data_IF_390176649101
#
_entry.id   IF_390176649101
#
_cell.length_a   1.000
_cell.length_b   1.000
_cell.length_c   1.000
_cell.angle_alpha   90.00
_cell.angle_beta   90.00
_cell.angle_gamma   90.00
#
_symmetry.space_group_name_H-M   'P 1'
#
loop_
_entity.id
_entity.type
_entity.pdbx_description
1 polymer ?
#
# COMPACT_ATOMS: atom_id res chain seq x y z
N UNK A 1 -21.75 -25.14 6.10
CA UNK A 1 -21.08 -24.00 4.64
C UNK A 1 -19.53 -23.55 5.02
N UNK A 2 -18.91 -23.23 4.16
CA UNK A 2 -17.41 -22.74 4.48
C UNK A 2 -17.98 -21.14 4.53
N UNK A 3 -17.25 -20.43 5.61
CA UNK A 3 -17.35 -19.07 6.03
C UNK A 3 -17.71 -17.86 4.88
N UNK A 4 -16.35 -18.47 4.16
CA UNK A 4 -15.99 -17.80 2.36
C UNK A 4 -17.79 -17.90 1.84
N UNK A 5 -18.34 -18.71 1.75
CA UNK A 5 -19.89 -18.48 0.98
C UNK A 5 -20.56 -17.88 1.92
N UNK A 6 -20.49 -17.43 3.09
CA UNK A 6 -20.87 -16.82 3.65
C UNK A 6 -20.96 -15.18 3.54
N UNK A 7 -19.49 -14.87 3.75
CA UNK A 7 -18.99 -13.34 3.63
C UNK A 7 -18.49 -12.91 2.08
N UNK A 8 -17.56 -13.99 0.94
CA UNK A 8 -17.62 -13.84 -0.18
C UNK A 8 -18.40 -14.26 -1.26
N UNK A 9 -18.38 -15.43 -1.03
CA UNK A 9 -19.19 -16.16 -2.29
C UNK A 9 -20.93 -16.04 -2.37
N UNK A 10 -21.43 -16.01 -3.55
CA UNK A 10 -22.83 -16.30 -3.98
C UNK A 10 -22.85 -15.05 -4.63
N UNK A 11 -22.24 -14.05 -4.86
CA UNK A 11 -22.00 -13.11 -5.68
C UNK A 11 -22.67 -13.65 -7.24
N UNK A 12 -23.29 -12.70 -7.98
CA UNK A 12 -23.40 -13.00 -9.12
C UNK A 12 -22.93 -12.55 -9.62
N UNK A 13 -21.60 -12.09 -10.26
CA UNK A 13 -20.86 -11.43 -11.03
C UNK A 13 -21.12 -11.63 -12.24
N UNK A 14 -21.86 -11.07 -12.84
CA UNK A 14 -21.76 -11.27 -14.34
C UNK A 14 -20.65 -9.87 -15.08
N UNK A 15 -20.43 -10.24 -15.84
CA UNK A 15 -19.39 -9.47 -17.47
C UNK A 15 -20.19 -7.60 -16.78
N UNK A 16 -21.30 -7.36 -16.95
CA UNK A 16 -21.73 -5.96 -16.65
C UNK A 16 -21.80 -5.32 -15.50
N UNK A 17 -22.32 -6.35 -14.58
CA UNK A 17 -22.04 -5.57 -13.20
C UNK A 17 -20.42 -5.85 -12.55
N UNK A 18 -19.84 -6.70 -13.07
CA UNK A 18 -18.14 -6.57 -13.10
C UNK A 18 -17.17 -5.01 -13.43
N UNK A 19 -18.24 -4.47 -14.93
CA UNK A 19 -17.64 -3.58 -15.23
C UNK A 19 -18.15 -2.17 -14.73
N UNK A 20 -19.24 -1.85 -14.54
CA UNK A 20 -20.00 -1.16 -13.23
C UNK A 20 -19.15 -0.87 -12.10
N UNK A 21 -18.72 -1.84 -11.48
CA UNK A 21 -18.31 -2.25 -10.04
C UNK A 21 -16.90 -2.03 -10.47
N UNK A 22 -15.73 -2.09 -11.54
CA UNK A 22 -14.76 -1.38 -11.53
C UNK A 22 -14.53 0.23 -11.65
N UNK A 23 -15.73 0.76 -12.73
CA UNK A 23 -15.75 1.80 -12.99
C UNK A 23 -15.94 2.50 -11.36
N UNK A 24 -16.94 2.03 -10.73
CA UNK A 24 -17.55 2.82 -9.24
C UNK A 24 -16.37 2.65 -8.72
N UNK A 25 -15.70 1.75 -8.50
CA UNK A 25 -14.40 1.75 -7.64
C UNK A 25 -13.37 2.65 -7.80
N UNK A 26 -13.00 2.55 -9.35
CA UNK A 26 -11.77 3.26 -9.98
C UNK A 26 -12.26 4.62 -9.50
N UNK A 27 -13.77 5.39 -9.80
CA UNK A 27 -13.87 6.57 -9.82
C UNK A 27 -14.01 7.16 -8.29
N UNK A 28 -14.36 6.15 -7.29
CA UNK A 28 -14.27 6.63 -5.72
C UNK A 28 -13.09 6.47 -5.33
N UNK A 29 -12.41 5.88 -5.63
CA UNK A 29 -11.20 5.90 -5.32
C UNK A 29 -9.83 6.98 -5.76
N UNK A 30 -10.19 7.20 -6.81
CA UNK A 30 -9.54 8.22 -7.47
C UNK A 30 -10.29 9.80 -6.67
N UNK A 31 -11.25 10.06 -6.79
CA UNK A 31 -12.15 11.00 -5.91
C UNK A 31 -11.78 10.95 -4.59
N UNK A 32 -11.45 9.92 -3.65
CA UNK A 32 -10.50 9.97 -2.40
C UNK A 32 -9.43 10.72 -2.35
N UNK A 33 -8.73 10.28 -3.28
CA UNK A 33 -6.94 10.49 -3.19
C UNK A 33 -6.97 12.20 -3.73
N UNK A 34 -8.05 12.67 -3.86
CA UNK A 34 -8.22 14.32 -4.23
C UNK A 34 -8.67 15.28 -2.95
N UNK A 35 -8.96 14.28 -1.87
CA UNK A 35 -9.46 15.08 -0.79
C UNK A 35 -7.96 15.32 0.23
N UNK A 36 -7.56 16.86 0.40
CA UNK A 36 -6.44 16.81 1.05
C UNK A 36 -6.90 16.50 3.16
N UNK A 37 -7.85 16.93 3.01
CA UNK A 37 -8.01 16.46 4.66
C UNK A 37 -8.25 14.96 5.38
N UNK A 38 -7.57 14.19 4.78
CA UNK A 38 -7.43 12.81 4.75
C UNK A 38 -6.11 12.36 4.31
N UNK A 39 -5.27 12.97 3.82
CA UNK A 39 -4.31 12.49 3.68
C UNK A 39 -3.32 12.10 4.78
N UNK A 40 -2.36 10.92 4.68
CA UNK A 40 -2.00 10.55 5.55
C UNK A 40 -3.00 9.29 6.83
N UNK A 41 -3.88 9.27 6.29
CA UNK A 41 -5.20 8.40 6.78
C UNK A 41 -5.63 6.79 5.81
N UNK A 42 -6.18 5.81 6.16
CA UNK A 42 -6.98 5.36 6.00
C UNK A 42 -8.52 5.20 5.11
N UNK A 43 -8.72 6.40 4.54
CA UNK A 43 -9.29 6.77 3.41
C UNK A 43 -8.44 6.77 2.03
N UNK A 44 -7.01 7.15 2.31
CA UNK A 44 -6.49 6.77 1.03
C UNK A 44 -5.62 5.69 0.70
N UNK A 45 -4.93 4.86 1.65
CA UNK A 45 -4.58 3.85 1.73
C UNK A 45 -5.34 2.47 0.97
N UNK A 46 -6.80 3.11 0.70
CA UNK A 46 -7.13 1.96 -0.59
C UNK A 46 -6.39 2.31 -2.18
N UNK A 47 -6.14 3.67 -2.09
CA UNK A 47 -5.42 4.42 -3.39
C UNK A 47 -3.70 4.33 -3.50
N UNK A 48 -2.91 3.87 -2.44
CA UNK A 48 -2.14 4.16 -2.26
C UNK A 48 -1.47 2.58 -2.26
N UNK A 49 -1.89 1.45 -1.07
CA UNK A 49 -1.41 -0.08 -0.74
C UNK A 49 -2.41 -1.05 -1.22
N UNK A 50 -1.98 -2.18 -1.31
CA UNK A 50 -2.62 -3.39 -2.47
C UNK A 50 -3.75 -4.40 -1.56
N UNK A 51 -4.08 -3.97 0.45
CA UNK A 51 -5.01 -5.11 0.37
C UNK A 51 -6.25 -4.91 0.24
N UNK A 52 -6.71 -3.67 -0.01
CA UNK A 52 -8.09 -3.50 -0.83
C UNK A 52 -8.30 -4.19 -2.46
N UNK A 53 -6.87 -3.96 -3.21
CA UNK A 53 -6.89 -4.70 -4.22
C UNK A 53 -6.80 -6.09 -4.15
N UNK A 54 -6.09 -6.97 -3.32
CA UNK A 54 -6.28 -7.92 -2.81
C UNK A 54 -7.61 -8.63 -2.15
N UNK A 55 -8.57 -7.89 -1.94
CA UNK A 55 -10.09 -8.44 -1.37
C UNK A 55 -10.89 -8.13 -2.38
N UNK A 56 -10.71 -7.65 -3.65
CA UNK A 56 -11.96 -7.46 -5.03
C UNK A 56 -10.98 -8.49 -5.68
N UNK A 57 -10.09 -8.80 -5.53
CA UNK A 57 -9.58 -10.02 -6.68
C UNK A 57 -10.10 -10.83 -5.78
N UNK A 58 -9.82 -11.78 -4.46
CA UNK A 58 -10.10 -12.77 -3.53
C UNK A 58 -11.73 -12.72 -3.70
N UNK A 59 -12.68 -11.54 -3.47
CA UNK A 59 -14.02 -11.59 -4.28
C UNK A 59 -14.52 -12.28 -5.24
N UNK A 60 -13.81 -11.44 -6.39
CA UNK A 60 -13.79 -12.09 -7.85
C UNK A 60 -13.64 -13.56 -8.09
N UNK A 61 -12.42 -13.95 -7.52
CA UNK A 61 -12.18 -15.08 -7.69
C UNK A 61 -12.67 -16.28 -6.79
N UNK A 62 -13.49 -16.08 -6.28
CA UNK A 62 -14.22 -16.65 -5.19
C UNK A 62 -15.93 -16.60 -5.37
N UNK A 63 -16.17 -15.95 -6.50
CA UNK A 63 -17.19 -16.26 -7.63
C UNK A 63 -16.98 -16.83 -8.60
N UNK A 64 -15.93 -16.49 -9.19
CA UNK A 64 -16.26 -16.75 -11.13
C UNK A 64 -15.99 -18.06 -11.23
N UNK A 65 -16.63 -18.32 -12.39
CA UNK A 65 -17.21 -19.70 -13.04
C UNK A 65 -16.22 -20.80 -12.79
N UNK A 66 -14.94 -20.65 -13.42
CA UNK A 66 -13.95 -21.64 -13.93
C UNK A 66 -12.70 -20.61 -13.49
N UNK A 67 -11.55 -20.93 -14.23
CA UNK A 67 -9.98 -20.58 -13.78
C UNK A 67 -9.71 -19.39 -14.74
N UNK A 68 -10.55 -19.21 -15.82
CA UNK A 68 -10.72 -18.62 -17.64
C UNK A 68 -11.58 -17.31 -17.21
N UNK A 69 -13.02 -17.89 -16.59
CA UNK A 69 -13.43 -16.64 -15.77
C UNK A 69 -12.84 -16.16 -15.22
N UNK A 70 -12.11 -16.71 -13.88
CA UNK A 70 -11.17 -15.65 -12.57
C UNK A 70 -10.05 -14.97 -13.29
N UNK A 71 -9.91 -15.49 -13.75
CA UNK A 71 -8.82 -14.75 -14.88
C UNK A 71 -9.41 -13.37 -15.41
N UNK A 72 -9.70 -13.24 -16.67
CA UNK A 72 -10.53 -12.64 -17.03
C UNK A 72 -11.33 -11.79 -16.60
N UNK A 73 -11.93 -11.51 -14.94
CA UNK A 73 -12.80 -11.11 -14.67
C UNK A 73 -11.82 -10.34 -13.36
N UNK A 74 -11.05 -10.90 -13.28
CA UNK A 74 -9.93 -9.78 -12.36
C UNK A 74 -8.83 -9.03 -13.11
N UNK A 75 -8.53 -9.42 -14.80
CA UNK A 75 -7.76 -8.95 -15.18
C UNK A 75 -8.44 -7.51 -15.56
N UNK A 76 -9.93 -7.87 -16.27
CA UNK A 76 -10.99 -6.81 -16.69
C UNK A 76 -11.38 -5.88 -15.45
N UNK A 77 -11.28 -6.47 -14.36
CA UNK A 77 -11.70 -4.97 -13.17
C UNK A 77 -10.27 -4.75 -12.89
N UNK A 78 -9.22 -4.84 -12.78
CA UNK A 78 -7.80 -4.05 -12.58
C UNK A 78 -7.62 -3.27 -14.05
N UNK A 79 -7.68 -3.63 -15.10
CA UNK A 79 -7.39 -2.87 -16.46
C UNK A 79 -8.60 -1.79 -16.09
N UNK A 80 -9.56 -1.86 -15.67
CA UNK A 80 -10.76 -0.55 -16.06
C UNK A 80 -10.41 0.11 -14.37
N UNK A 81 -10.28 -0.28 -13.32
CA UNK A 81 -10.23 0.60 -11.98
C UNK A 81 -8.89 1.61 -12.31
N UNK A 82 -7.91 0.53 -12.00
CA UNK A 82 -6.19 1.23 -12.05
C UNK A 82 -6.15 2.47 -12.79
N UNK A 83 -6.03 2.42 -14.18
CA UNK A 83 -6.13 3.93 -14.83
C UNK A 83 -7.56 5.15 -14.69
N UNK A 84 -8.40 4.29 -14.17
CA UNK A 84 -9.64 5.79 -14.31
C UNK A 84 -9.39 6.18 -12.61
N UNK A 85 -8.31 5.40 -11.80
CA UNK A 85 -8.20 6.37 -10.54
C UNK A 85 -7.34 7.87 -11.17
N UNK A 86 -5.94 7.18 -11.99
CA UNK A 86 -5.49 8.50 -12.65
C UNK A 86 -6.10 9.09 -13.63
N UNK A 87 -7.32 8.74 -14.27
CA UNK A 87 -8.22 9.28 -15.18
C UNK A 87 -9.17 10.66 -13.96
N UNK A 88 -9.49 10.35 -12.97
CA UNK A 88 -10.15 11.25 -12.06
C UNK A 88 -9.01 12.75 -11.43
N UNK A 89 -8.25 12.08 -11.10
CA UNK A 89 -7.04 12.57 -10.62
C UNK A 89 -6.29 14.33 -11.53
N UNK A 90 -6.36 13.18 -13.03
CA UNK A 90 -5.68 14.53 -14.22
C UNK A 90 -6.48 15.61 -13.99
N UNK A 91 -7.21 16.43 -14.05
CA UNK A 91 -7.86 17.40 -14.38
C UNK A 91 -7.87 18.47 -12.60
N UNK A 92 -7.12 18.06 -12.03
CA UNK A 92 -6.98 18.66 -10.51
C UNK A 92 -5.90 18.07 -10.05
N UNK A 93 -4.60 17.78 -10.69
CA UNK A 93 -3.55 17.50 -9.95
C UNK A 93 -2.37 18.78 -10.99
N UNK A 94 -1.37 19.49 -10.67
CA UNK A 94 -0.79 19.80 -11.20
C UNK A 94 0.52 19.17 -12.15
N UNK A 95 0.90 17.71 -11.94
CA UNK A 95 1.23 16.73 -12.92
C UNK A 95 0.30 16.55 -13.95
N UNK A 96 -0.95 16.98 -13.72
CA UNK A 96 -2.11 16.40 -15.09
C UNK A 96 -2.14 15.48 -15.59
N UNK A 97 -1.15 15.19 -16.94
CA UNK A 97 -1.28 13.88 -17.45
C UNK A 97 0.02 12.63 -17.07
N UNK A 98 0.96 13.82 -16.50
CA UNK A 98 2.11 13.12 -16.10
C UNK A 98 1.78 12.09 -14.86
N UNK A 99 0.99 12.26 -14.07
CA UNK A 99 0.56 10.85 -13.30
C UNK A 99 0.71 9.77 -13.67
N UNK A 100 0.03 9.67 -15.01
CA UNK A 100 0.24 7.85 -16.07
C UNK A 100 1.31 7.46 -15.84
N UNK A 101 2.67 8.11 -15.43
CA UNK A 101 4.18 7.66 -15.26
C UNK A 101 4.10 6.94 -13.97
N UNK A 102 3.14 6.90 -13.23
CA UNK A 102 3.61 5.78 -12.07
C UNK A 102 2.50 4.53 -11.93
N UNK A 103 1.43 4.92 -13.28
CA UNK A 103 0.27 3.33 -13.80
C UNK A 103 1.93 2.60 -14.48
N UNK A 104 2.78 3.31 -14.60
CA UNK A 104 4.10 1.66 -15.32
C UNK A 104 4.33 0.80 -14.21
N UNK A 105 3.79 0.78 -13.01
CA UNK A 105 4.42 0.09 -12.25
C UNK A 105 2.66 -0.98 -11.98
N UNK A 106 1.57 -0.07 -11.96
CA UNK A 106 0.53 -0.44 -11.80
C UNK A 106 0.01 -1.54 -13.56
N UNK A 107 0.02 -1.03 -14.56
CA UNK A 107 0.15 -2.23 -15.68
C UNK A 107 0.85 -3.86 -15.58
N UNK A 108 1.84 -3.75 -14.78
CA UNK A 108 2.49 -5.27 -14.54
C UNK A 108 1.83 -6.00 -13.35
N UNK A 109 1.31 -5.12 -12.64
CA UNK A 109 0.61 -5.52 -11.65
C UNK A 109 -0.49 -6.65 -11.83
N UNK A 110 -1.62 -5.47 -12.72
CA UNK A 110 -2.53 -6.01 -14.08
C UNK A 110 -2.38 -6.65 -14.72
N UNK A 111 -1.24 -6.87 -15.39
CA UNK A 111 -1.14 -8.14 -16.27
C UNK A 111 -1.43 -9.44 -15.12
N UNK A 112 0.04 -9.52 -14.15
CA UNK A 112 -0.18 -10.72 -13.19
C UNK A 112 -1.50 -10.83 -12.56
N UNK A 113 -2.20 -10.24 -12.60
CA UNK A 113 -3.98 -10.84 -12.44
C UNK A 113 -4.47 -11.72 -12.75
N UNK A 114 -3.72 -11.88 -14.28
CA UNK A 114 -4.11 -13.39 -15.27
C UNK A 114 -3.60 -14.41 -14.48
N UNK A 115 -2.50 -14.54 -14.43
CA UNK A 115 -1.96 -16.21 -13.93
C UNK A 115 -2.48 -16.01 -11.93
N UNK A 116 -2.82 -14.99 -11.00
CA UNK A 116 -3.09 -14.74 -10.19
C UNK A 116 -4.65 -15.15 -10.12
N UNK A 117 -5.20 -14.69 -11.10
CA UNK A 117 -6.70 -14.85 -11.00
C UNK A 117 -7.23 -16.65 -11.23
N UNK A 118 -6.69 -17.01 -12.49
CA UNK A 118 -6.84 -18.49 -12.71
C UNK A 118 -5.82 -19.30 -11.42
N UNK A 119 -5.08 -18.87 -10.87
CA UNK A 119 -4.63 -19.86 -9.45
C UNK A 119 -5.31 -19.42 -8.39
N UNK A 120 -5.75 -18.29 -8.01
CA UNK A 120 -6.44 -17.99 -7.08
C UNK A 120 -8.44 -18.54 -6.98
N UNK A 121 -8.57 -19.06 -8.02
CA UNK A 121 -9.92 -19.75 -8.28
C UNK A 121 -10.27 -21.02 -7.59
N UNK A 122 -8.49 -21.74 -7.21
CA UNK A 122 -8.85 -23.16 -7.07
C UNK A 122 -8.70 -22.71 -5.56
N UNK A 123 -8.49 -21.70 -4.96
CA UNK A 123 -8.72 -21.62 -3.06
C UNK A 123 -9.89 -22.07 -2.78
N UNK A 124 -11.54 -22.00 -3.24
CA UNK A 124 -12.60 -22.58 -3.32
C UNK A 124 -12.57 -23.89 -2.56
N UNK A 125 -11.49 -24.53 -3.01
CA UNK A 125 -11.48 -25.84 -2.55
C UNK A 125 -11.67 -25.84 -1.13
N UNK A 126 -10.75 -25.24 -0.71
CA UNK A 126 -11.00 -25.43 0.70
C UNK A 126 -9.80 -26.10 2.05
N UNK A 127 -9.45 -26.78 0.76
CA UNK A 127 -8.14 -27.71 0.53
C UNK A 127 -6.51 -27.22 1.34
N UNK A 128 -5.40 -28.22 1.60
CA UNK A 128 -4.25 -27.53 2.18
C UNK A 128 -3.69 -26.91 0.77
N UNK A 129 -4.00 -26.48 -0.50
CA UNK A 129 -3.51 -26.04 -2.07
C UNK A 129 -4.05 -25.13 -1.44
N UNK A 130 -5.73 -24.95 -1.43
CA UNK A 130 -6.06 -23.10 -1.14
C UNK A 130 -5.45 -22.57 0.15
N UNK A 131 -4.82 -23.02 1.13
CA UNK A 131 -4.04 -22.69 1.97
C UNK A 131 -2.70 -22.30 1.73
N UNK A 132 -1.88 -22.95 0.60
CA UNK A 132 -0.76 -22.51 -0.06
C UNK A 132 -0.74 -21.48 -0.88
N UNK A 133 -1.46 -21.51 -1.58
CA UNK A 133 -2.08 -20.23 -3.03
C UNK A 133 -2.37 -19.17 -2.00
N UNK A 134 -2.91 -18.74 -0.57
CA UNK A 134 -2.99 -17.75 -0.16
C UNK A 134 -1.73 -17.51 1.24
N UNK A 135 -0.81 -18.38 0.72
CA UNK A 135 0.27 -18.06 1.53
C UNK A 135 1.48 -16.81 1.42
N UNK A 136 1.30 -16.10 0.75
CA UNK A 136 2.14 -15.47 -0.60
C UNK A 136 0.53 -13.33 0.08
N UNK A 137 -0.25 -13.73 -0.08
CA UNK A 137 -0.84 -13.20 0.26
C UNK A 137 -1.20 -12.90 1.78
N UNK A 138 -1.07 -13.69 2.53
CA UNK A 138 -1.32 -13.81 4.39
C UNK A 138 0.35 -13.17 5.04
N UNK A 139 1.13 -13.42 4.24
CA UNK A 139 2.65 -13.30 4.57
C UNK A 139 2.62 -11.60 3.91
N UNK A 140 2.28 -11.19 3.13
CA UNK A 140 1.99 -9.59 2.73
C UNK A 140 1.52 -9.13 3.46
N UNK A 141 0.12 -9.40 4.07
CA UNK A 141 -1.20 -8.70 4.63
C UNK A 141 -0.30 -8.80 6.01
N UNK A 142 0.66 -9.57 6.46
CA UNK A 142 1.39 -9.67 7.78
C UNK A 142 2.47 -8.50 7.48
N UNK A 143 2.95 -8.14 6.61
CA UNK A 143 4.22 -7.32 6.42
C UNK A 143 3.23 -5.44 6.91
N UNK A 144 2.07 -5.31 6.33
CA UNK A 144 1.58 -4.50 6.07
C UNK A 144 0.82 -4.17 7.09
N UNK A 145 0.29 -5.23 7.79
CA UNK A 145 -0.19 -5.05 9.41
C UNK A 145 1.00 -4.39 10.32
N UNK A 146 1.80 -5.18 10.42
CA UNK A 146 3.19 -4.19 11.16
C UNK A 146 3.49 -3.02 11.06
N UNK A 147 3.54 -2.61 9.51
CA UNK A 147 3.73 -1.55 9.19
C UNK A 147 2.58 -0.46 9.85
N UNK A 148 1.26 -0.40 9.38
CA UNK A 148 0.35 0.23 9.87
C UNK A 148 0.10 0.10 11.47
N UNK A 149 0.45 -1.05 12.20
CA UNK A 149 0.59 -0.59 13.48
C UNK A 149 1.67 -0.29 14.54
N UNK A 150 2.93 0.18 13.46
CA UNK A 150 3.64 1.11 13.62
C UNK A 150 2.99 2.14 13.45
N UNK A 151 2.43 2.97 12.48
CA UNK A 151 1.74 4.31 12.36
C UNK A 151 0.66 4.32 13.30
N UNK A 152 0.03 3.82 13.51
CA UNK A 152 -1.56 3.91 14.41
C UNK A 152 -0.80 4.26 15.69
N UNK A 153 0.12 3.60 16.26
CA UNK A 153 1.04 4.01 17.80
C UNK A 153 2.02 4.90 17.55
N UNK A 154 2.16 5.68 16.44
CA UNK A 154 2.73 7.19 16.22
C UNK A 154 2.16 8.28 15.87
N UNK A 155 0.87 8.13 15.30
CA UNK A 155 -0.19 9.10 14.65
C UNK A 155 -1.35 8.86 14.90
N UNK A 156 -1.71 8.08 16.14
CA UNK A 156 -3.25 7.74 16.71
C UNK A 156 -4.25 8.75 15.93
N UNK A 157 -5.14 8.30 15.21
CA UNK A 157 -6.15 6.90 15.28
C UNK A 157 -5.73 6.62 13.04
N UNK A 158 -4.85 7.46 13.23
CA UNK A 158 -3.96 7.18 11.52
C UNK A 158 -3.86 5.45 11.10
N UNK A 159 -4.47 5.29 9.88
CA UNK A 159 -4.15 4.05 9.26
C UNK A 159 -4.72 2.75 10.30
N UNK A 160 -5.55 3.05 11.20
CA UNK A 160 -6.24 2.15 12.21
C UNK A 160 -7.30 1.37 11.56
N UNK A 161 -7.81 2.14 10.40
CA UNK A 161 -8.62 0.52 9.91
C UNK A 161 -8.20 -0.32 9.25
N UNK A 162 -6.87 -0.01 8.65
CA UNK A 162 -6.16 -0.65 7.82
C UNK A 162 -5.74 -1.77 8.48
N UNK A 163 -4.84 -1.43 9.33
CA UNK A 163 -4.59 -2.22 10.50
C UNK A 163 -5.57 -3.30 10.75
N UNK A 164 -6.87 -2.90 11.35
CA UNK A 164 -7.45 -3.50 11.36
C UNK A 164 -7.97 -4.94 10.27
N UNK A 165 -8.41 -4.18 8.88
CA UNK A 165 -8.50 -4.71 7.75
C UNK A 165 -7.42 -5.97 7.19
N UNK A 166 -6.21 -5.55 7.51
CA UNK A 166 -5.12 -6.75 7.58
C UNK A 166 -5.36 -7.90 8.43
N UNK A 167 -5.52 -7.92 9.68
CA UNK A 167 -5.54 -8.35 10.91
C UNK A 167 -6.91 -9.42 10.60
N UNK A 168 -8.16 -8.30 10.30
CA UNK A 168 -9.54 -9.22 9.97
C UNK A 168 -9.11 -10.24 8.69
N UNK A 169 -8.47 -9.24 7.57
CA UNK A 169 -7.69 -10.73 6.69
C UNK A 169 -7.37 -11.94 7.02
N UNK A 170 -6.36 -11.96 7.40
CA UNK A 170 -5.40 -13.04 8.13
C UNK A 170 -6.23 -13.96 8.88
N UNK A 171 -6.97 -13.43 9.77
CA UNK A 171 -8.41 -14.06 10.37
C UNK A 171 -9.22 -14.73 9.51
N UNK A 172 -9.49 -13.92 8.40
CA UNK A 172 -10.52 -14.57 7.12
C UNK A 172 -9.42 -16.23 6.53
N UNK A 173 -8.51 -15.84 5.91
CA UNK A 173 -7.38 -16.40 5.49
C UNK A 173 -7.10 -17.59 6.34
N UNK A 174 -7.42 -17.79 8.05
CA UNK A 174 -7.20 -18.86 8.68
C UNK A 174 -8.52 -19.56 8.98
N UNK A 175 -9.42 -18.47 9.17
CA UNK A 175 -10.89 -19.39 9.61
C UNK A 175 -11.99 -19.56 8.72
N UNK A 176 -12.15 -19.09 7.92
CA UNK A 176 -12.82 -18.81 6.55
C UNK A 176 -12.88 -19.84 5.43
N UNK A 177 -11.99 -19.88 5.38
CA UNK A 177 -11.46 -20.94 3.97
C UNK A 177 -10.86 -22.29 3.88
N UNK A 178 -9.86 -22.72 4.78
CA UNK A 178 -9.49 -24.14 5.16
C UNK A 178 -10.92 -24.52 5.84
N UNK A 179 -11.24 -25.75 5.19
CA UNK A 179 -12.49 -26.60 5.95
C UNK A 179 -11.71 -27.68 5.90
N UNK A 180 -10.62 -28.30 5.37
CA UNK A 180 -10.01 -29.64 6.26
C UNK A 180 -9.46 -29.55 7.50
N UNK A 181 -8.90 -30.19 8.62
CA UNK A 181 -8.32 -29.36 9.44
C UNK A 181 -6.68 -29.39 9.38
N UNK A 182 -6.17 -30.22 8.31
CA UNK A 182 -5.11 -30.33 7.77
C UNK A 182 -4.72 -28.96 7.10
N UNK A 183 -5.80 -28.37 6.26
CA UNK A 183 -5.93 -27.15 5.73
C UNK A 183 -6.03 -25.64 6.77
N UNK A 184 -6.43 -25.94 7.90
CA UNK A 184 -6.63 -25.58 8.73
C UNK A 184 -5.57 -25.44 9.61
N UNK A 185 -4.67 -26.26 9.69
CA UNK A 185 -3.23 -26.22 10.80
C UNK A 185 -2.24 -25.33 10.29
N UNK A 186 -2.39 -25.79 8.33
CA UNK A 186 -1.36 -24.90 7.95
C UNK A 186 -1.80 -23.54 7.65
N UNK A 187 -3.05 -23.48 7.24
CA UNK A 187 -3.29 -21.63 7.27
C UNK A 187 -2.67 -20.98 8.81
N UNK A 188 -3.20 -21.82 9.77
CA UNK A 188 -2.61 -21.43 10.99
C UNK A 188 -0.97 -21.28 11.12
N UNK A 189 -0.36 -22.55 10.77
CA UNK A 189 1.29 -21.90 10.83
C UNK A 189 1.71 -20.89 10.11
N UNK A 190 1.02 -20.76 8.71
CA UNK A 190 1.24 -19.65 7.77
C UNK A 190 1.38 -18.32 8.21
N UNK A 191 0.27 -18.16 9.13
CA UNK A 191 -0.13 -16.99 9.50
C UNK A 191 0.36 -16.21 10.92
N UNK A 192 0.59 -17.75 11.69
CA UNK A 192 1.16 -17.43 12.79
C UNK A 192 2.67 -17.10 12.83
N UNK A 193 3.07 -18.06 11.82
CA UNK A 193 4.99 -17.87 11.42
C UNK A 193 5.11 -16.34 10.65
N UNK A 194 3.95 -15.82 9.97
CA UNK A 194 4.22 -14.48 9.33
C UNK A 194 4.25 -13.29 10.33
N UNK A 195 3.23 -13.42 11.33
CA UNK A 195 3.00 -12.13 12.24
C UNK A 195 4.09 -12.47 13.54
N UNK A 196 4.44 -13.94 13.96
CA UNK A 196 6.04 -13.86 14.27
C UNK A 196 7.02 -13.34 14.09
N UNK A 197 7.10 -13.30 12.71
CA UNK A 197 8.14 -13.13 11.60
C UNK A 197 8.06 -11.57 12.08
N UNK A 198 6.70 -11.22 11.77
CA UNK A 198 7.11 -9.78 12.25
C UNK A 198 6.84 -9.00 13.05
N UNK A 199 6.99 -9.80 14.56
CA UNK A 199 6.80 -9.66 16.12
C UNK A 199 8.34 -9.57 15.79
N UNK A 200 9.04 -10.70 15.63
CA UNK A 200 10.77 -10.46 15.67
C UNK A 200 11.20 -9.01 15.40
N UNK A 201 10.72 -9.41 13.96
CA UNK A 201 11.78 -7.86 12.72
C UNK A 201 11.11 -6.52 13.53
N UNK A 202 10.42 -6.10 14.41
CA UNK A 202 9.85 -5.33 15.19
C UNK A 202 10.54 -5.13 16.47
N UNK A 203 10.90 -6.36 16.68
CA UNK A 203 11.72 -6.45 18.54
C UNK A 203 13.27 -6.69 17.64
N UNK A 204 13.82 -6.58 16.75
CA UNK A 204 14.94 -6.92 16.59
C UNK A 204 15.60 -5.54 15.66
N UNK A 205 14.34 -5.43 14.43
CA UNK A 205 14.97 -3.98 14.06
C UNK A 205 13.81 -2.93 14.62
N UNK A 206 14.48 -1.83 15.33
CA UNK A 206 13.93 -0.81 16.39
C UNK A 206 14.18 0.45 15.35
N UNK A 207 13.88 -0.29 14.19
CA UNK A 207 14.23 0.94 12.91
C UNK A 207 12.23 1.74 13.10
N UNK A 208 12.29 2.31 14.16
CA UNK A 208 11.28 3.30 13.55
C UNK A 208 11.43 4.05 12.31
N UNK A 209 10.53 3.51 11.72
CA UNK A 209 10.35 4.17 10.26
C UNK A 209 10.05 5.61 9.88
N UNK A 210 11.00 6.28 8.55
CA UNK A 210 11.47 7.48 9.44
C UNK A 210 11.54 8.52 7.80
N UNK A 211 10.56 9.31 7.17
CA UNK A 211 10.25 9.51 6.32
C UNK A 211 9.98 11.04 5.98
N UNK A 212 10.99 12.49 5.70
CA UNK A 212 10.46 13.47 5.83
C UNK A 212 10.47 13.99 4.45
N UNK A 213 9.95 15.03 3.98
CA UNK A 213 9.82 15.68 2.27
C UNK A 213 10.26 16.69 2.69
N UNK A 214 10.97 17.34 1.84
CA UNK A 214 11.98 19.00 1.80
C UNK A 214 11.88 19.47 0.56
N UNK A 215 11.80 20.48 0.29
CA UNK A 215 10.91 21.58 -0.59
C UNK A 215 11.96 23.04 -0.38
N UNK A 216 13.35 22.86 -2.21
CA UNK A 216 13.82 23.83 -2.04
C UNK A 216 13.11 24.98 -3.14
N UNK A 217 12.97 26.41 -2.39
CA UNK A 217 12.41 27.50 -3.60
C UNK A 217 13.51 28.56 -3.75
N UNK A 218 13.80 29.20 -4.91
CA UNK A 218 14.56 30.11 -5.36
C UNK A 218 14.89 31.10 -4.43
N UNK A 219 14.64 31.63 -3.36
CA UNK A 219 15.14 32.46 -2.59
C UNK A 219 15.05 31.49 -1.54
N UNK A 220 15.12 30.66 -1.00
CA UNK A 220 15.37 29.88 0.12
C UNK A 220 14.39 28.41 0.72
N UNK A 221 15.24 27.66 1.53
CA UNK A 221 14.97 26.48 1.77
C UNK A 221 13.53 26.06 2.29
N UNK A 222 12.09 26.69 2.18
CA UNK A 222 10.85 26.44 2.65
C UNK A 222 10.34 25.26 3.16
N UNK A 223 10.94 24.58 4.29
CA UNK A 223 10.65 24.03 4.74
C UNK A 223 9.46 23.55 5.88
N UNK A 224 8.57 23.35 4.49
CA UNK A 224 7.06 22.88 4.62
C UNK A 224 6.55 21.78 6.03
N UNK A 225 6.89 22.08 7.06
CA UNK A 225 6.50 21.34 8.32
C UNK A 225 5.34 20.64 8.80
N UNK A 226 4.06 20.25 7.36
CA UNK A 226 3.01 19.85 7.83
C UNK A 226 3.25 18.29 7.97
N UNK A 227 4.28 17.94 7.72
CA UNK A 227 4.83 16.58 8.34
C UNK A 227 5.89 16.40 9.31
N UNK A 228 4.99 16.42 10.13
CA UNK A 228 5.84 15.72 11.16
C UNK A 228 6.66 14.10 11.33
N UNK A 229 8.14 14.70 11.89
CA UNK A 229 8.82 13.47 11.68
C UNK A 229 9.62 12.99 10.16
N UNK A 230 10.64 12.08 10.15
CA UNK A 230 12.04 11.68 10.61
C UNK A 230 12.86 12.20 10.40
N UNK A 231 14.31 11.17 10.70
CA UNK A 231 15.79 11.73 10.42
C UNK A 231 16.66 10.28 10.06
N UNK A 232 18.35 10.77 10.36
CA UNK A 232 19.31 9.75 9.48
C UNK A 232 19.55 8.94 8.28
N UNK A 233 20.31 9.39 7.40
CA UNK A 233 20.33 8.35 5.92
C UNK A 233 21.43 7.22 5.81
N UNK A 234 21.45 6.71 5.28
CA UNK A 234 22.57 5.64 4.77
C UNK A 234 22.30 6.10 3.24
N UNK A 235 22.67 6.78 2.03
CA UNK A 235 21.88 6.82 1.15
C UNK A 235 22.79 6.10 -0.11
N UNK A 236 21.82 5.36 -0.96
CA UNK A 236 21.94 4.89 -1.87
C UNK A 236 21.35 5.47 -3.41
N UNK A 237 19.98 5.14 -3.11
CA UNK A 237 18.65 6.01 -4.22
C UNK A 237 18.55 7.26 -3.55
N UNK A 238 18.25 8.67 -4.25
CA UNK A 238 17.56 9.62 -4.39
C UNK A 238 16.57 9.86 -5.60
N UNK A 239 15.44 10.50 -5.39
CA UNK A 239 14.74 11.03 -6.84
C UNK A 239 14.48 12.35 -6.29
N UNK A 240 15.10 13.07 -7.52
CA UNK A 240 14.46 14.91 -7.68
C UNK A 240 13.34 14.51 -8.54
N UNK A 241 12.37 15.76 -8.27
CA UNK A 241 11.43 15.60 -9.00
C UNK A 241 11.58 17.29 -9.04
N UNK A 242 11.80 17.71 -9.97
CA UNK A 242 11.60 19.45 -10.61
C UNK A 242 10.15 19.73 -10.87
N UNK A 243 9.94 20.75 -9.97
CA UNK A 243 8.39 20.74 -10.29
C UNK A 243 8.05 22.55 -10.00
N UNK A 244 7.35 23.35 -11.16
CA UNK A 244 7.46 24.79 -11.06
C UNK A 244 8.16 25.76 -10.65
N UNK A 245 10.15 24.62 -10.72
CA UNK A 245 11.44 25.92 -10.76
C UNK A 245 11.72 25.34 -9.20
N UNK A 246 10.90 24.60 -8.83
CA UNK A 246 11.42 24.23 -7.32
C UNK A 246 11.93 22.63 -7.75
N UNK A 247 13.33 22.41 -6.51
CA UNK A 247 13.59 21.08 -6.21
C UNK A 247 13.26 20.50 -4.95
N UNK A 248 11.87 19.41 -5.40
CA UNK A 248 11.76 18.69 -4.54
C UNK A 248 12.79 17.26 -4.26
N UNK A 249 12.75 17.23 -2.55
CA UNK A 249 14.14 15.94 -2.62
C UNK A 249 12.79 15.24 -1.59
N UNK A 250 12.79 13.69 -2.05
CA UNK A 250 12.25 12.96 -0.77
C UNK A 250 13.29 12.09 -0.54
N UNK A 251 13.50 11.64 0.86
CA UNK A 251 13.91 11.13 1.70
C UNK A 251 14.04 10.40 2.57
N UNK A 252 14.13 8.83 2.39
CA UNK A 252 14.04 8.01 3.33
C UNK A 252 15.30 7.80 4.64
N UNK A 253 14.98 7.75 5.83
CA UNK A 253 15.48 7.85 6.62
C UNK A 253 15.40 6.94 7.97
N UNK A 254 16.26 6.72 8.80
CA UNK A 254 16.77 5.94 9.56
C UNK A 254 17.01 5.69 11.05
N UNK A 255 17.36 6.95 11.37
CA UNK A 255 17.96 7.12 12.75
C UNK A 255 17.59 9.06 13.23
N UNK A 256 18.43 9.82 14.04
CA UNK A 256 17.64 10.95 14.53
C UNK A 256 18.92 12.15 13.93
N UNK A 257 19.91 12.03 13.41
CA UNK A 257 20.86 13.24 13.29
C UNK A 257 21.02 12.99 11.32
N UNK A 258 20.76 13.31 10.33
CA UNK A 258 21.38 13.47 8.57
C UNK A 258 22.08 14.35 8.67
N UNK A 259 22.79 14.01 6.98
CA UNK A 259 23.66 15.06 6.47
C UNK A 259 23.32 15.13 5.31
N UNK A 260 22.95 15.90 4.22
CA UNK A 260 22.34 15.91 3.26
C UNK A 260 23.38 16.99 2.43
N UNK A 261 24.09 16.62 1.37
CA UNK A 261 25.08 17.71 0.63
C UNK A 261 24.22 18.19 -0.49
N UNK A 262 23.94 19.60 -0.62
CA UNK A 262 23.26 20.11 -2.00
C UNK A 262 24.28 20.46 -2.78
N UNK A 263 24.52 20.04 -3.84
CA UNK A 263 25.30 20.92 -4.65
C UNK A 263 24.37 21.77 -5.96
N UNK A 264 25.25 23.28 -5.64
CA UNK A 264 24.06 23.83 -7.09
C UNK A 264 25.40 25.46 -7.12
N UNK A 265 24.89 25.20 -8.77
CA UNK A 265 25.97 26.21 -9.67
C UNK A 265 27.86 25.87 -9.17
N UNK A 266 27.93 24.47 -8.64
CA UNK A 266 29.30 24.13 -8.58
C UNK A 266 29.99 24.16 -7.21
N UNK A 267 28.92 24.65 -6.46
CA UNK A 267 29.10 24.91 -4.98
C UNK A 267 28.26 23.88 -3.94
N UNK A 268 29.19 22.87 -3.10
CA UNK A 268 28.61 22.00 -2.27
C UNK A 268 27.46 23.22 -0.75
N UNK A 269 26.42 22.74 -0.98
CA UNK A 269 26.29 23.41 0.57
C UNK A 269 25.60 22.21 1.34
N UNK A 270 26.35 21.76 2.66
CA UNK A 270 25.92 20.82 3.56
C UNK A 270 24.45 21.41 4.58
N UNK A 271 23.68 20.68 4.90
CA UNK A 271 22.97 20.91 5.53
C UNK A 271 23.09 19.54 6.40
N UNK A 272 23.25 20.15 7.86
CA UNK A 272 22.71 19.21 8.89
C UNK A 272 20.74 18.38 9.34
N UNK A 273 20.25 17.87 9.50
CA UNK A 273 19.04 17.96 9.85
C UNK A 273 18.91 16.91 10.77
N UNK A 274 18.72 17.22 12.04
CA UNK A 274 18.36 17.13 13.56
C UNK A 274 17.03 16.83 13.96
N UNK A 275 16.68 16.00 14.36
CA UNK A 275 15.88 15.58 14.93
C UNK A 275 15.41 16.30 16.21
N UNK A 276 13.89 17.16 16.97
CA UNK A 276 13.57 17.13 17.72
C UNK A 276 12.30 16.26 18.57
N UNK A 277 12.89 15.14 19.98
CA UNK A 277 12.24 14.89 20.32
C UNK A 277 10.87 15.34 21.36
N UNK A 278 10.55 16.88 21.39
CA UNK A 278 9.75 17.51 22.27
C UNK A 278 8.70 17.78 21.47
N UNK A 279 9.23 18.24 19.97
CA UNK A 279 8.34 19.38 18.94
C UNK A 279 7.92 18.32 17.90
N UNK A 280 8.66 17.17 18.18
CA UNK A 280 8.58 16.47 16.68
C UNK A 280 8.23 16.24 15.45
N UNK A 281 9.83 17.38 15.07
CA UNK A 281 10.23 17.73 13.76
C UNK A 281 11.54 18.11 13.68
N UNK A 282 11.48 18.72 12.26
CA UNK A 282 13.15 18.39 11.68
C UNK A 282 13.21 19.51 11.67
N UNK A 283 14.96 20.13 11.45
CA UNK A 283 15.12 21.31 11.65
C UNK A 283 16.61 21.02 10.51
N UNK A 284 16.76 21.64 9.27
CA UNK A 284 17.66 21.71 8.55
C UNK A 284 18.64 23.01 8.82
N UNK A 285 19.79 22.32 9.06
CA UNK A 285 20.59 23.79 9.88
C UNK A 285 21.64 23.61 8.68
N UNK A 286 21.96 24.90 8.26
CA UNK A 286 23.29 25.29 7.10
C UNK A 286 24.44 25.07 8.13
N UNK A 287 25.40 24.15 7.37
CA UNK A 287 26.58 24.15 8.10
C UNK A 287 27.72 25.82 7.23
#
# INVERSE_FOLDING_TARGET
>A
MSVLRKLFGGLDITWPKLIIWAVVIGAAVGGLMLIPSVDDTSVKDIGTTFEWWIFFGVVIVSNSKSPVDSAAKAFVFFLISQPLIYLVQVPFSDMGWGLFGYYKNWIIWTLATIPMGAVGHFVRRGDVISSLILAPMTVFLAVHLYTYTGDVKNKFPHHLVTAILCAVFIAVTILGIARTKNAKIVSWLIAGAAVAAMIVIGLVNRTENYSPTISCAENGIEVNAESQVVGTVNIRDYQITELDGRYMLHLEMNTKEGRVIIETDGRDTTYVISYNEEEKTFYAKKE
#
